data_IF_533784700348
#
_entry.id   IF_533784700348
#
_cell.length_a   1.000
_cell.length_b   1.000
_cell.length_c   1.000
_cell.angle_alpha   90.00
_cell.angle_beta   90.00
_cell.angle_gamma   90.00
#
_symmetry.space_group_name_H-M   'P 1'
#
loop_
_entity.id
_entity.type
_entity.pdbx_description
1 polymer ?
#
# COMPACT_ATOMS: atom_id res chain seq x y z
N UNK A 1 -27.45 -18.15 -56.12
CA UNK A 1 -26.94 -17.11 -55.24
C UNK A 1 -27.05 -18.02 -54.23
N UNK A 2 -25.79 -18.74 -54.04
CA UNK A 2 -25.91 -19.17 -52.56
C UNK A 2 -24.63 -19.68 -51.83
N UNK A 3 -23.09 -18.84 -52.90
CA UNK A 3 -22.32 -19.15 -52.35
C UNK A 3 -21.36 -17.74 -51.99
N UNK A 4 -21.86 -16.53 -51.57
CA UNK A 4 -21.15 -15.39 -51.44
C UNK A 4 -22.06 -15.21 -49.97
N UNK A 5 -22.15 -16.05 -48.94
CA UNK A 5 -22.53 -15.72 -47.80
C UNK A 5 -22.05 -16.80 -47.01
N UNK A 6 -20.84 -17.82 -47.16
CA UNK A 6 -20.22 -18.39 -46.73
C UNK A 6 -18.91 -18.01 -46.33
N UNK A 7 -18.19 -17.27 -47.33
CA UNK A 7 -17.52 -16.07 -48.08
C UNK A 7 -16.97 -15.17 -46.64
N UNK A 8 -18.34 -14.44 -46.44
CA UNK A 8 -18.20 -13.79 -45.54
C UNK A 8 -17.82 -14.07 -44.24
N UNK A 9 -18.56 -15.13 -43.74
CA UNK A 9 -18.58 -15.82 -42.60
C UNK A 9 -17.09 -15.84 -42.05
N UNK A 10 -16.56 -16.57 -43.22
CA UNK A 10 -15.43 -16.91 -42.90
C UNK A 10 -14.43 -15.67 -42.94
N UNK A 11 -14.21 -15.13 -43.05
CA UNK A 11 -13.78 -13.60 -43.24
C UNK A 11 -14.16 -13.28 -41.83
N UNK A 12 -15.03 -12.71 -41.02
CA UNK A 12 -15.44 -12.29 -40.10
C UNK A 12 -14.51 -13.63 -38.70
N UNK A 13 -14.48 -14.59 -38.77
CA UNK A 13 -13.97 -15.50 -37.98
C UNK A 13 -12.52 -15.76 -37.64
N UNK A 14 -11.85 -15.47 -39.22
CA UNK A 14 -10.54 -15.11 -38.65
C UNK A 14 -9.89 -13.41 -38.67
N UNK A 15 -10.98 -13.25 -38.61
CA UNK A 15 -10.43 -11.23 -37.76
C UNK A 15 -10.97 -11.22 -36.38
N UNK A 16 -12.10 -12.21 -35.73
CA UNK A 16 -11.97 -12.55 -34.46
C UNK A 16 -11.02 -13.04 -33.46
N UNK A 17 -10.49 -14.41 -34.57
CA UNK A 17 -8.98 -14.89 -34.48
C UNK A 17 -7.49 -14.15 -33.92
N UNK A 18 -7.22 -12.97 -34.80
CA UNK A 18 -6.45 -12.61 -34.59
C UNK A 18 -6.22 -11.12 -33.35
N UNK A 19 -7.87 -10.90 -33.16
CA UNK A 19 -7.79 -10.06 -31.80
C UNK A 19 -7.84 -10.47 -30.45
N UNK A 20 -8.14 -11.90 -30.38
CA UNK A 20 -8.06 -13.18 -29.69
C UNK A 20 -6.75 -13.46 -29.13
N UNK A 21 -5.33 -13.55 -30.03
CA UNK A 21 -3.72 -12.91 -29.58
C UNK A 21 -3.16 -12.03 -29.54
N UNK A 22 -4.28 -11.00 -29.27
CA UNK A 22 -3.44 -9.63 -28.17
C UNK A 22 -3.55 -9.22 -27.44
N UNK A 23 -4.27 -10.21 -26.13
CA UNK A 23 -5.06 -10.11 -25.09
C UNK A 23 -4.22 -11.55 -24.13
N UNK A 24 -3.23 -12.33 -23.82
CA UNK A 24 -2.27 -13.15 -23.55
C UNK A 24 -1.25 -12.09 -23.16
N UNK A 25 -0.83 -11.74 -22.24
CA UNK A 25 0.01 -10.57 -21.73
C UNK A 25 0.45 -12.38 -20.37
N UNK A 26 1.40 -13.42 -20.64
CA UNK A 26 2.42 -13.54 -20.21
C UNK A 26 3.08 -12.61 -19.30
N UNK A 27 3.39 -11.96 -17.74
CA UNK A 27 4.22 -11.56 -17.45
C UNK A 27 5.61 -11.68 -17.69
N UNK A 28 6.51 -10.29 -18.30
CA UNK A 28 7.39 -10.30 -18.19
C UNK A 28 8.00 -10.15 -19.51
N UNK A 29 7.16 -9.64 -20.66
CA UNK A 29 7.60 -9.09 -21.74
C UNK A 29 9.11 -7.95 -22.36
N UNK A 30 9.55 -8.50 -23.18
CA UNK A 30 10.52 -7.39 -24.02
C UNK A 30 9.71 -6.24 -24.41
N UNK A 31 10.07 -4.89 -24.26
CA UNK A 31 9.53 -3.76 -24.92
C UNK A 31 10.67 -4.41 -26.74
N UNK A 32 9.97 -2.77 -27.08
CA UNK A 32 10.00 -3.10 -28.39
C UNK A 32 11.92 -2.65 -28.85
N UNK A 33 12.50 -2.45 -27.72
CA UNK A 33 14.08 -1.85 -27.75
C UNK A 33 14.51 -2.99 -26.93
N UNK A 34 13.97 -4.27 -26.48
CA UNK A 34 14.37 -5.26 -25.95
C UNK A 34 14.73 -5.33 -24.16
N UNK A 35 14.00 -4.42 -24.01
CA UNK A 35 14.42 -4.02 -22.30
C UNK A 35 13.05 -4.73 -21.49
N UNK A 36 13.61 -5.50 -20.35
CA UNK A 36 12.74 -6.11 -19.73
C UNK A 36 11.44 -5.03 -18.81
N UNK A 37 10.08 -5.53 -19.06
CA UNK A 37 9.60 -4.47 -18.71
C UNK A 37 8.73 -5.02 -17.32
N UNK A 38 8.88 -4.12 -16.27
CA UNK A 38 8.63 -4.33 -15.05
C UNK A 38 6.81 -3.70 -15.19
N UNK A 39 5.83 -4.07 -14.79
CA UNK A 39 4.48 -3.43 -14.08
C UNK A 39 4.51 -3.41 -13.20
N UNK A 40 4.32 -2.29 -12.31
CA UNK A 40 4.02 -1.64 -11.06
C UNK A 40 2.92 -1.36 -10.73
N UNK A 41 2.09 -2.19 -9.13
CA UNK A 41 0.80 -1.04 -9.00
C UNK A 41 1.23 -0.96 -7.51
N UNK A 42 0.74 0.33 -7.49
CA UNK A 42 1.04 1.11 -5.98
C UNK A 42 -0.03 2.10 -6.14
N UNK A 43 0.00 2.18 -4.41
CA UNK A 43 -1.42 4.14 -4.21
C UNK A 43 -0.02 4.99 -4.43
N UNK A 44 -1.14 6.10 -4.76
CA UNK A 44 -0.80 7.64 -5.50
C UNK A 44 0.40 7.81 -4.35
N UNK A 45 1.83 8.19 -5.20
CA UNK A 45 2.83 8.23 -4.45
C UNK A 45 3.57 9.82 -5.18
N UNK A 46 3.98 10.68 -4.15
CA UNK A 46 4.84 12.04 -4.68
C UNK A 46 6.13 11.66 -4.93
N UNK A 47 6.36 10.71 -4.65
CA UNK A 47 8.15 10.75 -4.83
C UNK A 47 8.17 10.17 -6.17
N UNK A 48 7.17 9.25 -6.30
CA UNK A 48 7.41 8.60 -7.73
C UNK A 48 6.92 10.16 -9.05
N UNK A 49 5.98 10.87 -8.78
CA UNK A 49 5.84 11.89 -9.73
C UNK A 49 7.24 12.81 -9.66
N UNK A 50 7.82 12.84 -8.78
CA UNK A 50 9.08 13.74 -8.53
C UNK A 50 10.22 13.02 -9.41
N UNK A 51 10.30 11.82 -8.82
CA UNK A 51 11.75 10.84 -9.72
C UNK A 51 11.53 10.95 -11.20
N UNK A 52 9.94 10.73 -11.93
CA UNK A 52 9.84 11.74 -12.79
C UNK A 52 10.20 12.45 -13.49
N UNK A 53 10.10 13.08 -13.26
CA UNK A 53 10.06 14.87 -12.88
C UNK A 53 11.27 15.49 -13.38
N UNK A 54 12.26 14.53 -12.38
CA UNK A 54 13.53 14.74 -12.02
C UNK A 54 14.35 13.96 -13.11
N UNK A 55 13.63 12.82 -13.78
CA UNK A 55 14.50 12.22 -14.78
C UNK A 55 15.21 11.11 -14.22
N UNK A 56 14.96 10.54 -12.60
CA UNK A 56 15.60 9.42 -12.47
C UNK A 56 14.91 8.16 -12.97
N UNK A 57 13.51 8.28 -13.07
CA UNK A 57 13.28 7.12 -13.46
C UNK A 57 14.04 6.45 -15.03
N UNK A 58 13.86 7.31 -15.98
CA UNK A 58 14.93 6.50 -17.12
C UNK A 58 16.51 6.99 -16.83
N UNK A 59 16.63 7.75 -16.07
CA UNK A 59 18.56 7.33 -15.88
C UNK A 59 18.12 5.61 -15.50
N UNK A 60 17.37 5.58 -14.48
CA UNK A 60 17.54 4.15 -13.83
C UNK A 60 17.29 2.64 -14.75
N UNK A 61 16.36 3.13 -15.69
CA UNK A 61 15.89 2.21 -16.90
C UNK A 61 17.16 2.07 -18.14
N UNK A 62 17.95 2.91 -18.40
CA UNK A 62 18.66 3.02 -18.77
C UNK A 62 19.88 2.00 -18.18
N UNK A 63 20.26 2.23 -16.50
CA UNK A 63 21.20 1.70 -16.00
C UNK A 63 20.83 0.51 -16.15
N UNK A 64 19.34 -0.25 -15.80
CA UNK A 64 19.00 -1.58 -15.26
C UNK A 64 18.48 -2.39 -17.17
N UNK A 65 18.81 -1.76 -17.98
CA UNK A 65 17.91 -2.18 -19.41
C UNK A 65 16.34 -2.98 -19.18
N UNK A 66 15.72 -1.87 -18.30
CA UNK A 66 14.27 -1.93 -17.67
C UNK A 66 13.23 -0.89 -18.31
N UNK A 67 12.13 -1.64 -18.63
CA UNK A 67 11.13 -0.50 -18.82
C UNK A 67 9.75 -0.27 -17.77
N UNK A 68 10.00 0.42 -16.51
CA UNK A 68 9.20 0.81 -15.67
C UNK A 68 7.96 0.82 -16.44
N UNK A 69 6.47 0.32 -16.01
CA UNK A 69 5.18 0.74 -16.18
C UNK A 69 4.46 1.15 -15.19
N UNK A 70 4.05 1.94 -14.51
CA UNK A 70 3.12 1.87 -13.35
C UNK A 70 1.67 2.22 -13.51
N UNK A 71 0.95 1.72 -12.44
CA UNK A 71 -0.19 1.75 -12.57
C UNK A 71 -0.49 2.38 -11.12
N UNK A 72 -1.42 3.86 -10.97
CA UNK A 72 -1.52 4.22 -9.60
C UNK A 72 -3.19 3.78 -9.27
N UNK A 73 -3.28 3.52 -8.25
CA UNK A 73 -4.86 2.95 -7.70
C UNK A 73 -4.69 2.97 -5.89
N UNK A 74 -5.81 2.61 -5.49
CA UNK A 74 -6.19 2.61 -4.15
C UNK A 74 -6.31 0.89 -3.74
N UNK A 75 -6.64 0.00 -5.20
CA UNK A 75 -7.07 -0.93 -5.52
C UNK A 75 -5.65 -2.17 -5.89
N UNK A 76 -4.88 -1.43 -5.31
CA UNK A 76 -3.18 -2.59 -5.65
C UNK A 76 -4.09 -3.84 -5.89
N UNK A 77 -4.60 -4.52 -5.14
CA UNK A 77 -4.90 -5.74 -4.50
C UNK A 77 -5.57 -6.25 -5.85
N UNK A 78 -6.67 -6.05 -5.99
CA UNK A 78 -7.74 -6.58 -7.42
C UNK A 78 -6.63 -6.12 -8.55
N UNK A 79 -6.04 -4.77 -9.06
CA UNK A 79 -5.41 -5.15 -10.16
C UNK A 79 -4.18 -6.24 -9.84
N UNK A 80 -3.34 -6.78 -9.13
CA UNK A 80 -2.50 -7.54 -9.13
C UNK A 80 -3.00 -8.97 -9.27
N UNK A 81 -4.22 -9.09 -8.65
CA UNK A 81 -4.73 -10.72 -8.13
C UNK A 81 -5.27 -10.49 -9.87
N UNK A 82 -5.79 -9.53 -10.60
CA UNK A 82 -6.01 -9.60 -12.30
C UNK A 82 -5.12 -10.10 -13.07
N UNK A 83 -4.17 -10.32 -12.78
CA UNK A 83 -2.70 -10.64 -13.54
C UNK A 83 -2.13 -9.46 -14.13
N UNK A 84 -2.42 -7.89 -13.88
CA UNK A 84 -1.68 -6.30 -14.26
C UNK A 84 -0.80 -6.28 -13.90
N UNK A 85 -0.31 -6.30 -12.67
CA UNK A 85 0.81 -5.93 -12.34
C UNK A 85 1.97 -7.70 -12.24
N UNK A 86 3.35 -7.36 -12.21
CA UNK A 86 4.72 -7.77 -12.13
C UNK A 86 4.77 -8.12 -10.29
N UNK A 87 4.77 -6.60 -10.20
CA UNK A 87 4.70 -6.44 -8.77
C UNK A 87 3.75 -5.00 -7.94
N UNK A 88 3.88 -5.37 -6.94
CA UNK A 88 2.85 -4.70 -6.37
C UNK A 88 2.90 -3.96 -5.01
N UNK A 89 2.70 -3.10 -4.83
CA UNK A 89 2.36 -2.47 -3.38
C UNK A 89 1.66 -3.03 -2.36
N UNK A 90 1.97 -3.23 -1.44
CA UNK A 90 1.14 -4.08 -0.78
C UNK A 90 1.85 -4.30 1.21
N UNK A 91 0.76 -3.89 2.25
CA UNK A 91 1.30 -4.41 3.02
C UNK A 91 1.51 -5.62 3.97
N UNK A 92 2.26 -5.98 4.95
CA UNK A 92 2.40 -7.29 5.18
C UNK A 92 1.46 -8.02 5.48
N UNK A 93 0.34 -7.02 6.20
CA UNK A 93 -1.16 -7.68 6.79
C UNK A 93 -1.94 -8.50 5.78
N UNK A 94 -2.01 -7.67 4.60
CA UNK A 94 -2.66 -7.84 3.13
C UNK A 94 -1.93 -8.81 2.55
N UNK A 95 -1.19 -9.40 2.77
CA UNK A 95 -0.27 -10.67 1.28
C UNK A 95 -1.07 -11.76 1.74
N UNK A 96 -1.41 -12.59 3.20
CA UNK A 96 -1.76 -13.59 3.39
C UNK A 96 -3.12 -14.05 2.62
N UNK A 97 -3.96 -12.69 2.66
CA UNK A 97 -5.44 -12.82 2.19
C UNK A 97 -5.02 -12.70 0.71
N UNK A 98 -4.29 -11.94 0.34
CA UNK A 98 -3.91 -11.82 -1.20
C UNK A 98 -3.95 -13.80 -1.94
N UNK A 99 -3.13 -14.38 -1.47
CA UNK A 99 -2.49 -15.58 -1.44
C UNK A 99 -4.07 -16.63 -0.85
N UNK A 100 -4.50 -16.55 -0.10
CA UNK A 100 -5.73 -16.97 0.05
C UNK A 100 -6.87 -16.79 -1.34
N UNK A 101 -6.94 -15.59 -1.24
CA UNK A 101 -8.45 -15.00 -1.98
C UNK A 101 -7.89 -15.97 -3.11
N UNK A 102 -6.68 -15.82 -3.64
CA UNK A 102 -6.35 -15.89 -5.57
C UNK A 102 -5.23 -17.38 -5.75
N UNK A 103 -4.89 -18.04 -4.53
CA UNK A 103 -3.87 -19.07 -5.00
C UNK A 103 -2.48 -18.76 -4.97
N UNK A 104 -2.54 -17.27 -5.61
CA UNK A 104 -0.97 -16.96 -6.24
C UNK A 104 0.44 -17.14 -5.10
N UNK A 105 1.39 -17.58 -5.55
CA UNK A 105 1.91 -17.30 -4.09
C UNK A 105 2.93 -15.99 -4.52
N UNK A 106 3.28 -15.35 -3.29
CA UNK A 106 4.25 -14.60 -3.32
C UNK A 106 5.76 -14.15 -2.90
N UNK A 107 6.42 -13.54 -2.80
CA UNK A 107 7.39 -13.08 -1.90
C UNK A 107 7.49 -11.45 -1.78
N UNK A 108 7.68 -10.95 -0.86
CA UNK A 108 8.34 -9.83 -0.12
C UNK A 108 9.52 -9.91 -0.06
N UNK A 109 10.11 -8.80 -1.00
CA UNK A 109 11.52 -8.71 -0.87
C UNK A 109 12.15 -6.80 -1.02
N UNK A 110 10.99 -6.48 -0.72
CA UNK A 110 11.73 -5.09 -0.09
C UNK A 110 10.50 -3.75 0.59
N UNK A 111 11.01 -2.92 1.30
CA UNK A 111 9.68 -2.34 2.52
C UNK A 111 10.07 -0.62 2.07
N UNK A 112 8.81 -0.04 1.82
CA UNK A 112 9.54 1.57 1.73
C UNK A 112 8.40 2.73 2.81
N UNK A 113 7.31 2.24 2.87
CA UNK A 113 6.94 3.39 3.73
C UNK A 113 5.65 2.67 5.10
N UNK A 114 6.54 3.12 5.93
CA UNK A 114 5.95 2.72 7.29
C UNK A 114 4.13 2.79 7.51
N UNK A 115 3.62 2.21 8.00
CA UNK A 115 2.12 2.39 8.34
C UNK A 115 1.59 3.47 9.26
N UNK A 116 1.19 4.63 8.29
CA UNK A 116 0.68 5.91 8.81
C UNK A 116 -0.70 6.41 9.10
N UNK A 117 -1.37 5.01 9.04
CA UNK A 117 -3.06 5.30 9.13
C UNK A 117 -3.76 5.22 10.39
N UNK A 118 -3.88 6.56 11.03
CA UNK A 118 -4.24 6.71 12.43
C UNK A 118 -6.24 6.59 12.25
N UNK A 119 -6.14 6.93 13.82
CA UNK A 119 -7.39 7.17 13.59
C UNK A 119 -8.22 8.45 14.33
N UNK A 120 -8.89 9.21 13.51
CA UNK A 120 -9.53 10.90 13.98
C UNK A 120 -10.87 10.50 14.34
N UNK A 121 -10.29 11.65 15.06
CA UNK A 121 -12.08 11.96 15.62
C UNK A 121 -12.00 13.54 15.69
N UNK A 122 -13.59 14.14 15.97
CA UNK A 122 -13.72 15.61 15.79
C UNK A 122 -12.85 15.77 17.04
N UNK A 123 -12.28 16.75 17.28
CA UNK A 123 -11.71 17.75 18.30
C UNK A 123 -12.96 17.76 19.17
N UNK A 124 -13.53 17.77 19.16
CA UNK A 124 -14.65 17.88 20.35
C UNK A 124 -14.91 16.66 20.74
N UNK A 125 -14.64 15.75 20.22
CA UNK A 125 -14.79 14.01 20.93
C UNK A 125 -13.73 14.17 22.38
N UNK A 126 -14.72 13.01 23.07
CA UNK A 126 -14.00 13.10 24.32
C UNK A 126 -13.41 11.34 24.23
N UNK A 127 -13.84 10.78 22.91
CA UNK A 127 -12.84 9.65 23.12
C UNK A 127 -11.54 9.95 23.36
N UNK A 128 -10.39 8.87 23.94
CA UNK A 128 -9.30 8.95 23.96
C UNK A 128 -8.32 7.29 23.53
N UNK A 129 -9.37 6.34 23.23
CA UNK A 129 -8.76 5.08 23.07
C UNK A 129 -10.02 5.01 22.05
N UNK A 130 -9.85 3.65 21.34
CA UNK A 130 -11.16 2.85 20.41
C UNK A 130 -12.23 1.94 21.00
N UNK A 131 -11.72 1.72 22.39
CA UNK A 131 -12.91 1.33 23.35
C UNK A 131 -13.39 2.54 23.90
N UNK A 132 -13.40 3.41 24.00
CA UNK A 132 -14.40 4.39 23.98
C UNK A 132 -15.35 4.75 23.10
N UNK A 133 -14.93 4.37 21.83
CA UNK A 133 -15.58 4.04 20.47
C UNK A 133 -16.30 3.08 20.31
N UNK A 134 -16.53 2.41 21.21
CA UNK A 134 -17.54 1.11 21.06
C UNK A 134 -18.88 1.23 20.44
N UNK A 135 -19.47 0.80 19.75
CA UNK A 135 -20.66 1.28 19.25
C UNK A 135 -21.14 2.40 18.00
N UNK A 136 -19.93 3.39 18.12
CA UNK A 136 -19.78 4.55 17.14
C UNK A 136 -19.77 4.13 15.64
N UNK A 137 -20.20 4.82 14.72
CA UNK A 137 -19.82 4.63 13.63
C UNK A 137 -18.21 5.11 13.18
N UNK A 138 -17.65 4.18 12.35
CA UNK A 138 -15.99 4.35 12.30
C UNK A 138 -15.98 3.90 10.51
N UNK A 139 -15.36 5.39 9.98
CA UNK A 139 -15.69 5.30 8.28
C UNK A 139 -13.78 4.60 8.27
N UNK A 140 -13.69 3.41 7.73
CA UNK A 140 -12.52 2.72 7.04
C UNK A 140 -12.12 3.08 5.53
N UNK A 141 -11.07 2.75 4.86
CA UNK A 141 -10.87 3.10 3.70
C UNK A 141 -11.01 1.21 2.72
N UNK A 142 -11.30 0.42 3.70
CA UNK A 142 -11.82 -1.10 2.74
C UNK A 142 -11.52 -2.26 3.83
N UNK A 143 -12.00 -3.48 3.33
CA UNK A 143 -11.82 -4.46 4.70
C UNK A 143 -10.11 -5.04 4.34
N UNK A 144 -9.71 -5.08 3.27
CA UNK A 144 -8.19 -5.65 2.98
C UNK A 144 -7.68 -4.14 2.82
N UNK A 145 -7.07 -3.21 4.36
CA UNK A 145 -6.29 -2.26 4.50
C UNK A 145 -6.19 -2.04 5.79
N UNK A 146 -5.68 -0.99 6.11
CA UNK A 146 -5.28 -0.39 7.57
C UNK A 146 -6.77 -1.10 8.60
N UNK A 147 -7.54 -1.47 8.28
CA UNK A 147 -9.02 -1.55 8.61
C UNK A 147 -8.44 -3.10 9.75
N UNK A 148 -7.40 -3.74 8.75
CA UNK A 148 -6.88 -5.25 9.51
C UNK A 148 -6.39 -4.81 10.57
N UNK A 149 -5.03 -4.14 10.90
CA UNK A 149 -4.26 -3.40 11.88
C UNK A 149 -5.04 -2.59 13.01
N UNK A 150 -5.86 -2.01 13.07
CA UNK A 150 -6.82 -1.66 13.63
C UNK A 150 -7.98 -2.25 14.37
N UNK A 151 -8.15 -3.56 13.43
CA UNK A 151 -9.10 -4.78 13.85
C UNK A 151 -7.98 -5.93 15.13
N UNK A 152 -6.69 -6.12 14.56
CA UNK A 152 -6.46 -7.01 15.26
C UNK A 152 -5.55 -6.15 16.82
N UNK A 153 -5.45 -4.74 16.55
CA UNK A 153 -5.20 -4.05 18.16
C UNK A 153 -6.31 -3.79 18.89
N UNK A 154 -7.42 -3.52 18.17
CA UNK A 154 -8.60 -3.46 19.03
C UNK A 154 -8.64 -5.09 19.59
N UNK A 155 -8.73 -6.02 19.32
CA UNK A 155 -9.30 -7.23 19.32
C UNK A 155 -7.67 -7.66 20.80
N UNK A 156 -6.45 -7.65 20.22
CA UNK A 156 -5.53 -7.90 21.15
C UNK A 156 -5.79 -7.19 22.75
N UNK A 157 -5.75 -5.85 22.62
CA UNK A 157 -5.95 -4.52 23.54
C UNK A 157 -7.15 -4.90 24.17
N UNK A 158 -8.43 -4.61 23.64
CA UNK A 158 -9.86 -4.42 24.34
C UNK A 158 -10.59 -5.98 24.58
N UNK A 159 -10.10 -6.69 23.32
CA UNK A 159 -11.28 -7.87 22.99
C UNK A 159 -12.49 -7.63 22.58
N UNK A 160 -12.42 -6.44 21.64
CA UNK A 160 -13.49 -5.80 20.61
C UNK A 160 -13.15 -6.75 19.26
N UNK A 161 -14.17 -6.27 18.63
CA UNK A 161 -14.40 -6.86 17.37
C UNK A 161 -14.62 -5.91 16.54
N UNK A 162 -13.05 -5.41 15.46
CA UNK A 162 -13.09 -3.90 14.64
C UNK A 162 -13.05 -4.36 13.10
N UNK A 163 -14.16 -4.73 12.94
CA UNK A 163 -13.93 -5.21 11.17
C UNK A 163 -15.28 -4.73 10.42
N UNK A 164 -15.04 -4.83 8.26
CA UNK A 164 -16.54 -5.08 8.04
C UNK A 164 -16.74 -6.34 7.59
N UNK A 165 -16.17 -7.24 7.49
CA UNK A 165 -15.85 -9.03 7.45
C UNK A 165 -14.89 -9.44 7.74
N UNK A 166 -14.94 -10.73 8.71
CA UNK A 166 -14.07 -11.55 8.81
C UNK A 166 -13.58 -12.17 7.66
N UNK A 167 -12.58 -13.11 7.57
CA UNK A 167 -12.01 -14.08 6.78
C UNK A 167 -12.87 -15.44 6.89
N UNK A 168 -13.01 -15.32 8.02
CA UNK A 168 -14.05 -16.93 8.83
C UNK A 168 -15.71 -16.77 8.50
N UNK A 169 -16.21 -15.41 7.95
CA UNK A 169 -17.47 -14.80 7.90
C UNK A 169 -18.14 -14.42 9.51
N UNK A 170 -17.67 -14.47 10.58
CA UNK A 170 -18.22 -13.99 11.74
C UNK A 170 -18.52 -12.39 11.70
N UNK A 171 -19.31 -12.19 12.70
CA UNK A 171 -19.90 -11.22 13.12
C UNK A 171 -19.03 -9.98 13.32
N UNK A 172 -18.62 -8.87 12.60
CA UNK A 172 -17.76 -7.63 13.78
C UNK A 172 -19.09 -6.93 14.27
N UNK A 173 -19.66 -7.01 15.66
CA UNK A 173 -20.35 -6.40 16.07
C UNK A 173 -19.90 -5.45 16.92
N UNK A 174 -19.23 -4.61 17.25
CA UNK A 174 -18.12 -3.93 18.62
C UNK A 174 -18.88 -2.56 17.91
N UNK A 175 -18.85 -2.10 16.52
CA UNK A 175 -18.36 -0.89 15.62
C UNK A 175 -19.72 -1.07 14.91
N UNK A 176 -20.15 0.19 14.36
CA UNK A 176 -21.01 0.23 13.02
C UNK A 176 -19.44 1.07 11.83
N UNK A 177 -19.16 -0.39 11.34
CA UNK A 177 -17.94 -0.27 10.87
C UNK A 177 -18.47 0.25 8.79
N UNK A 178 -17.93 1.61 8.44
CA UNK A 178 -18.53 2.23 7.09
C UNK A 178 -17.37 2.03 6.27
N UNK A 179 -17.15 1.59 4.74
CA UNK A 179 -16.24 1.48 4.06
C UNK A 179 -16.38 3.15 3.21
N UNK A 180 -15.20 3.37 2.41
CA UNK A 180 -15.22 4.55 1.94
C UNK A 180 -14.21 5.19 1.70
N UNK A 181 -13.87 5.52 0.65
CA UNK A 181 -12.20 6.68 -0.14
C UNK A 181 -11.85 7.37 1.38
N UNK A 182 -10.10 7.69 1.76
CA UNK A 182 -9.72 8.39 2.70
C UNK A 182 -10.28 9.53 2.85
N UNK A 183 -10.31 10.64 1.86
CA UNK A 183 -10.83 11.94 1.78
C UNK A 183 -11.92 12.04 1.79
N UNK A 184 -12.64 11.36 1.20
CA UNK A 184 -14.45 11.14 0.98
C UNK A 184 -14.54 10.67 3.10
N UNK A 185 -14.37 10.26 3.48
CA UNK A 185 -14.55 9.53 4.86
C UNK A 185 -14.06 10.68 5.88
N UNK A 186 -12.88 11.21 5.58
CA UNK A 186 -12.73 12.19 6.24
C UNK A 186 -13.41 13.67 6.35
N UNK A 187 -14.09 13.91 5.50
CA UNK A 187 -15.25 14.66 4.62
C UNK A 187 -16.07 14.58 5.78
N UNK A 188 -16.55 13.10 5.81
CA UNK A 188 -18.29 12.67 6.03
C UNK A 188 -17.85 12.89 8.31
N UNK A 189 -16.13 12.66 8.57
CA UNK A 189 -16.14 12.76 9.94
C UNK A 189 -15.77 14.25 10.13
N UNK A 190 -15.86 15.12 9.30
CA UNK A 190 -15.94 16.57 9.61
C UNK A 190 -17.06 17.05 10.14
N UNK A 191 -17.92 16.35 8.78
CA UNK A 191 -19.91 17.52 9.17
C UNK A 191 -20.12 16.37 9.94
N UNK A 192 -19.74 15.79 11.07
CA UNK A 192 -19.79 15.03 11.87
C UNK A 192 -20.91 13.72 11.49
N UNK A 193 -21.01 13.12 10.44
CA UNK A 193 -21.95 11.83 10.11
C UNK A 193 -21.21 10.53 10.37
N UNK A 194 -20.12 10.43 11.03
CA UNK A 194 -19.44 9.23 11.41
C UNK A 194 -19.05 10.00 13.00
N UNK A 195 -18.47 9.16 13.62
CA UNK A 195 -17.90 9.34 15.36
C UNK A 195 -16.20 9.59 14.95
N UNK A 196 -15.88 8.32 14.24
CA UNK A 196 -14.45 8.19 13.54
C UNK A 196 -13.87 7.69 12.04
N UNK A 197 -12.15 8.09 12.07
CA UNK A 197 -12.21 8.02 10.64
C UNK A 197 -10.54 7.25 10.51
N UNK A 198 -10.55 6.13 10.40
CA UNK A 198 -9.38 5.37 9.62
C UNK A 198 -9.04 5.85 8.38
N UNK A 199 -8.15 6.99 8.69
CA UNK A 199 -7.97 7.62 7.34
C UNK A 199 -6.23 8.20 7.00
N UNK A 200 -5.69 8.09 5.98
CA UNK A 200 -4.26 8.71 5.83
C UNK A 200 -4.38 9.99 6.90
N UNK A 201 -2.87 10.39 7.19
CA UNK A 201 -2.84 12.15 7.69
C UNK A 201 -3.19 13.12 6.51
N UNK A 202 -2.61 12.95 5.09
CA UNK A 202 -3.00 13.49 4.13
C UNK A 202 -4.38 13.87 3.52
N UNK A 203 -5.20 13.22 4.34
CA UNK A 203 -6.60 13.59 3.82
C UNK A 203 -7.12 14.78 4.78
N UNK A 204 -6.03 14.58 6.30
CA UNK A 204 -6.87 15.62 7.78
C UNK A 204 -5.91 16.66 7.15
N UNK A 205 -4.46 16.87 7.04
CA UNK A 205 -3.98 17.70 7.07
C UNK A 205 -4.40 19.43 7.29
N UNK A 206 -5.32 19.66 6.45
CA UNK A 206 -6.24 21.14 6.62
C UNK A 206 -7.29 21.38 7.74
N UNK A 207 -7.81 20.15 8.56
CA UNK A 207 -8.55 19.94 9.45
C UNK A 207 -7.92 19.65 10.93
N UNK A 208 -6.95 19.27 10.37
CA UNK A 208 -6.23 18.79 11.78
C UNK A 208 -5.63 20.13 12.31
N UNK A 209 -5.01 20.94 11.22
CA UNK A 209 -3.62 22.09 11.50
C UNK A 209 -5.07 23.33 12.21
N UNK A 210 -6.60 23.16 11.63
CA UNK A 210 -7.50 24.34 11.84
C UNK A 210 -7.90 23.77 13.46
N UNK A 211 -7.93 22.41 13.78
CA UNK A 211 -8.31 21.98 15.51
C UNK A 211 -9.62 21.48 15.43
N UNK A 212 -9.95 21.13 13.70
CA UNK A 212 -11.35 20.31 13.45
C UNK A 212 -11.48 19.38 13.82
N UNK A 213 -10.09 18.70 13.56
CA UNK A 213 -10.19 17.02 13.92
C UNK A 213 -8.64 16.92 14.81
N UNK A 214 -8.84 15.52 15.69
CA UNK A 214 -7.04 15.20 16.35
C UNK A 214 -7.39 13.93 15.68
N UNK A 215 -5.70 13.30 15.61
CA UNK A 215 -5.48 11.94 15.87
C UNK A 215 -6.15 11.06 17.46
N UNK A 216 -6.70 9.87 17.49
CA UNK A 216 -6.84 9.70 18.81
C UNK A 216 -6.22 9.43 19.56
N UNK A 217 -5.17 9.07 19.34
CA UNK A 217 -3.48 8.38 19.67
C UNK A 217 -2.69 9.51 19.89
N UNK A 218 -2.81 10.58 20.34
CA UNK A 218 -1.98 11.64 19.66
C UNK A 218 -1.01 11.89 21.02
N UNK A 219 0.52 11.83 21.17
CA UNK A 219 1.13 12.26 20.06
C UNK A 219 2.00 11.05 18.93
N UNK A 220 1.48 9.37 19.94
CA UNK A 220 2.15 8.40 18.87
C UNK A 220 0.65 7.50 18.85
N UNK A 221 0.24 8.04 17.15
CA UNK A 221 -0.83 7.96 16.47
C UNK A 221 -1.25 7.39 15.41
N UNK A 222 0.13 7.04 14.18
CA UNK A 222 0.31 6.12 13.31
C UNK A 222 0.42 4.77 13.81
N UNK A 223 0.04 3.70 13.44
CA UNK A 223 0.14 2.26 13.81
C UNK A 223 1.53 1.59 13.79
N UNK A 224 2.72 2.05 13.51
CA UNK A 224 4.11 1.75 13.47
C UNK A 224 4.42 2.05 14.56
N UNK A 225 3.82 3.38 15.25
CA UNK A 225 4.39 3.95 16.36
C UNK A 225 3.91 3.04 17.32
N UNK A 226 2.34 2.50 17.33
CA UNK A 226 1.69 1.83 18.08
C UNK A 226 2.39 0.37 18.18
N UNK A 227 2.81 0.19 16.84
CA UNK A 227 3.43 -1.28 16.90
C UNK A 227 5.07 -1.19 17.63
N UNK A 228 5.47 -0.37 17.39
CA UNK A 228 6.99 -0.63 18.21
C UNK A 228 7.26 -0.20 19.52
N UNK A 229 5.68 0.46 20.38
CA UNK A 229 5.72 0.35 21.78
C UNK A 229 4.89 -0.77 22.65
N UNK A 230 4.26 -1.52 21.59
CA UNK A 230 4.01 -2.89 22.30
C UNK A 230 4.33 -3.86 21.99
N UNK A 231 4.77 -4.29 20.54
CA UNK A 231 5.17 -5.54 20.10
C UNK A 231 6.54 -5.54 19.96
N UNK A 232 7.00 -4.72 19.59
CA UNK A 232 8.34 -4.77 18.50
C UNK A 232 9.39 -3.55 19.11
N UNK A 233 9.79 -2.75 20.33
CA UNK A 233 10.55 -1.55 21.38
C UNK A 233 12.04 -1.92 19.37
N UNK A 234 11.83 -0.60 19.55
CA UNK A 234 12.98 -0.72 19.18
C UNK A 234 12.84 -0.69 17.63
N UNK A 235 12.30 -1.61 16.98
CA UNK A 235 12.21 -1.60 15.43
C UNK A 235 11.01 -0.77 14.96
N UNK A 236 11.80 0.13 13.55
CA UNK A 236 11.28 1.01 12.95
C UNK A 236 10.63 0.29 12.10
N UNK A 237 8.98 0.75 12.09
CA UNK A 237 8.13 -0.03 11.40
C UNK A 237 7.02 -0.77 11.31
N UNK A 238 5.78 -0.99 11.42
CA UNK A 238 5.10 -1.94 10.48
C UNK A 238 4.86 -1.59 9.07
N UNK A 239 5.61 -2.22 7.98
CA UNK A 239 5.82 -1.28 6.62
C UNK A 239 3.79 -2.07 6.27
N UNK A 240 3.38 -0.64 5.99
CA UNK A 240 2.35 -0.19 4.71
C UNK A 240 2.47 -0.79 3.47
N UNK A 241 3.69 -0.72 3.14
CA UNK A 241 4.03 -0.72 1.31
C UNK A 241 5.57 -1.41 1.75
N UNK A 242 4.72 -2.16 1.07
CA UNK A 242 6.11 -3.54 0.36
C UNK A 242 6.29 -3.11 -0.94
N UNK A 243 7.15 -4.09 -1.47
CA UNK A 243 7.33 -4.68 -2.45
C UNK A 243 6.77 -6.02 -2.68
N UNK A 244 5.65 -6.30 -3.25
CA UNK A 244 5.14 -8.12 -3.55
C UNK A 244 5.23 -8.25 -4.70
N UNK A 245 5.85 -9.62 -4.89
CA UNK A 245 6.26 -10.09 -6.51
C UNK A 245 5.40 -11.62 -6.37
N UNK A 246 4.90 -11.56 -7.30
CA UNK A 246 4.48 -13.32 -7.73
C UNK A 246 6.45 -13.97 -7.82
N UNK A 247 5.96 -14.88 -7.22
CA UNK A 247 7.45 -15.91 -6.58
C UNK A 247 7.82 -16.22 -7.87
N UNK A 248 7.00 -16.65 -9.05
CA UNK A 248 7.69 -17.31 -10.55
C UNK A 248 8.36 -16.06 -11.30
N UNK A 249 7.86 -14.58 -11.35
CA UNK A 249 8.35 -13.65 -11.72
C UNK A 249 9.52 -13.51 -11.31
N UNK A 250 9.30 -13.28 -9.53
CA UNK A 250 10.60 -12.55 -9.00
C UNK A 250 11.87 -13.68 -9.05
N UNK A 251 11.68 -14.99 -9.03
CA UNK A 251 12.69 -15.85 -9.37
C UNK A 251 13.50 -15.59 -10.80
N UNK A 252 12.70 -15.55 -11.97
CA UNK A 252 13.27 -15.45 -13.26
C UNK A 252 13.83 -13.70 -13.76
N UNK A 253 13.46 -12.46 -12.97
CA UNK A 253 14.00 -11.33 -12.96
C UNK A 253 14.60 -10.64 -12.23
N UNK A 254 15.95 -11.33 -11.93
CA UNK A 254 17.07 -11.00 -10.21
C UNK A 254 17.34 -9.48 -10.54
N UNK A 255 17.48 -9.22 -12.06
CA UNK A 255 17.85 -7.44 -12.53
C UNK A 255 16.60 -6.71 -11.93
N UNK A 256 15.60 -6.95 -12.87
CA UNK A 256 14.54 -6.12 -12.36
C UNK A 256 14.14 -6.02 -10.70
N UNK A 257 14.10 -6.82 -9.94
CA UNK A 257 14.40 -6.77 -8.58
C UNK A 257 15.42 -5.80 -8.19
N UNK A 258 16.42 -6.02 -8.45
CA UNK A 258 17.36 -4.76 -7.91
C UNK A 258 17.11 -3.53 -8.66
N UNK A 259 16.89 -3.68 -9.87
CA UNK A 259 16.40 -2.28 -10.43
C UNK A 259 14.85 -1.44 -9.85
N UNK A 260 14.13 -2.08 -8.80
CA UNK A 260 13.19 -1.62 -8.08
C UNK A 260 13.80 -1.22 -6.75
N UNK A 261 14.61 -1.97 -5.83
CA UNK A 261 15.21 -1.81 -4.73
C UNK A 261 16.03 -0.44 -5.33
N UNK A 262 16.80 -0.49 -5.90
CA UNK A 262 18.06 0.84 -6.19
C UNK A 262 17.41 1.83 -6.92
N UNK A 263 16.26 2.18 -7.35
CA UNK A 263 15.11 3.18 -7.74
C UNK A 263 14.49 3.93 -6.60
N UNK A 264 14.08 2.52 -5.85
CA UNK A 264 13.02 3.32 -4.50
C UNK A 264 14.13 3.28 -2.99
N UNK A 265 15.35 3.13 -3.28
CA UNK A 265 16.42 3.43 -2.21
C UNK A 265 16.55 5.09 -2.50
N UNK A 266 16.55 5.24 -4.17
CA UNK A 266 16.80 6.38 -4.52
C UNK A 266 16.32 7.70 -4.33
N UNK A 267 15.08 7.13 -4.55
CA UNK A 267 13.20 7.95 -4.12
C UNK A 267 13.54 8.19 -2.77
N UNK A 268 13.68 7.55 -1.73
CA UNK A 268 13.69 7.71 -0.53
C UNK A 268 14.54 9.02 -0.19
N UNK A 269 16.22 8.59 -0.71
CA UNK A 269 16.87 9.93 -0.61
C UNK A 269 16.31 11.08 -0.96
N UNK A 270 16.00 11.40 -2.34
CA UNK A 270 14.90 12.57 -2.52
C UNK A 270 14.36 12.90 -1.66
N UNK A 271 13.43 12.32 -1.25
CA UNK A 271 12.14 12.35 -0.57
C UNK A 271 13.20 13.35 1.17
N UNK A 272 14.18 12.49 1.57
CA UNK A 272 14.99 13.01 2.94
C UNK A 272 14.97 14.68 2.27
N UNK A 273 16.52 14.78 1.74
CA UNK A 273 16.65 15.72 0.67
C UNK A 273 15.62 17.03 0.52
N UNK A 274 14.79 16.61 -0.24
CA UNK A 274 13.44 17.47 -1.05
C UNK A 274 12.08 17.18 -0.62
N UNK A 275 11.97 16.69 0.87
CA UNK A 275 10.82 16.87 1.29
C UNK A 275 9.57 18.05 0.99
N UNK A 276 9.99 19.15 1.61
CA UNK A 276 9.48 20.07 1.82
C UNK A 276 8.90 20.97 -0.02
N UNK A 277 10.02 20.53 -0.71
CA UNK A 277 10.15 21.20 -2.21
C UNK A 277 8.82 20.22 -2.66
N UNK A 278 8.71 18.70 -3.10
CA UNK A 278 7.76 17.44 -3.02
C UNK A 278 6.53 17.92 -2.98
N UNK A 279 6.04 18.12 -1.13
CA UNK A 279 4.91 18.60 -0.84
C UNK A 279 4.01 20.07 -1.81
N UNK A 280 5.13 21.20 -1.46
CA UNK A 280 5.01 22.17 -2.06
C UNK A 280 4.54 22.02 -3.65
N UNK A 281 5.24 20.95 -4.52
CA UNK A 281 5.44 20.77 -6.07
C UNK A 281 3.74 19.99 -6.21
N UNK A 282 3.59 18.69 -5.38
CA UNK A 282 2.36 17.94 -5.22
C UNK A 282 1.62 18.14 -4.40
N UNK A 283 0.61 19.10 -4.42
CA UNK A 283 0.12 19.31 -3.05
C UNK A 283 -1.23 18.52 -3.02
N UNK A 284 -1.28 17.88 -4.31
CA UNK A 284 -2.86 16.85 -4.10
C UNK A 284 -2.41 15.97 -3.65
N UNK A 285 -1.64 15.38 -3.72
CA UNK A 285 -0.96 14.10 -2.52
C UNK A 285 -1.35 14.03 -1.09
N UNK A 286 -1.40 15.32 -0.44
CA UNK A 286 -1.57 15.86 0.82
C UNK A 286 -2.77 16.81 1.55
N UNK A 287 -3.33 16.65 -0.15
CA UNK A 287 -4.75 17.66 0.08
C UNK A 287 -4.57 19.16 0.49
N UNK A 288 -3.52 19.76 0.15
CA UNK A 288 -3.11 21.05 1.07
C UNK A 288 -3.86 22.21 -0.54
N UNK A 289 -3.74 23.31 -0.15
CA UNK A 289 -3.89 24.38 -1.18
C UNK A 289 -3.27 25.88 -0.57
N UNK A 290 -3.63 26.04 0.97
CA UNK A 290 -2.67 27.10 1.44
C UNK A 290 -1.11 27.17 1.79
N UNK A 291 -0.53 27.81 1.73
CA UNK A 291 0.63 27.69 2.12
C UNK A 291 1.19 27.16 4.06
N UNK A 292 -0.57 27.76 4.89
CA UNK A 292 -0.12 27.72 6.03
C UNK A 292 -0.38 25.63 6.13
N UNK A 293 -1.07 25.04 5.23
CA UNK A 293 -1.27 23.48 5.14
C UNK A 293 -0.63 23.00 4.73
N UNK A 294 0.35 23.67 4.06
CA UNK A 294 1.71 22.92 3.02
C UNK A 294 2.58 23.04 4.41
N UNK A 295 2.90 24.01 5.27
CA UNK A 295 4.17 24.28 6.43
C UNK A 295 3.72 23.32 7.30
N UNK A 296 2.25 22.88 7.97
CA UNK A 296 1.92 21.75 8.52
C UNK A 296 1.91 20.69 8.21
N UNK A 297 2.13 20.22 6.85
CA UNK A 297 2.18 18.80 6.08
C UNK A 297 3.91 18.35 6.27
N UNK A 298 4.51 19.59 5.95
CA UNK A 298 5.90 19.36 5.94
C UNK A 298 7.04 19.53 7.51
N UNK A 299 6.13 19.79 8.60
CA UNK A 299 6.38 19.50 9.99
C UNK A 299 5.85 18.08 10.27
N UNK A 300 4.48 17.98 9.80
CA UNK A 300 4.45 16.55 10.30
C UNK A 300 5.06 15.34 10.04
N UNK A 301 5.49 15.67 8.41
CA UNK A 301 5.95 14.46 7.84
C UNK A 301 7.52 14.28 8.45
N UNK A 302 8.21 15.73 9.17
CA UNK A 302 9.43 15.47 9.16
C UNK A 302 9.66 14.83 10.76
N UNK A 303 7.95 14.94 11.58
CA UNK A 303 8.32 14.20 13.15
C UNK A 303 8.16 12.68 12.65
N UNK A 304 7.44 12.27 11.72
CA UNK A 304 6.87 11.05 11.58
C UNK A 304 7.67 10.23 10.11
N UNK A 305 8.46 9.69 10.57
CA UNK A 305 9.05 8.94 9.85
C UNK A 305 8.53 8.38 8.45
N UNK A 306 7.81 8.80 7.26
CA UNK A 306 7.19 8.55 6.47
C UNK A 306 7.36 7.49 5.53
N UNK A 307 8.88 7.17 5.36
CA UNK A 307 9.23 6.37 4.48
C UNK A 307 10.12 5.56 5.72
N UNK A 308 10.44 3.87 5.49
CA UNK A 308 11.46 3.28 5.94
C UNK A 308 12.63 3.81 6.02
N UNK A 309 13.62 3.22 7.13
CA UNK A 309 15.19 3.31 7.36
C UNK A 309 16.04 3.58 5.45
N UNK A 310 15.64 2.47 4.89
CA UNK A 310 16.22 1.43 3.71
C UNK A 310 14.76 0.79 2.72
N UNK A 311 15.08 0.61 1.67
CA UNK A 311 14.10 -0.36 0.78
C UNK A 311 14.53 -2.05 1.14
N UNK A 312 16.07 -1.93 1.52
CA UNK A 312 16.08 -3.46 2.17
C UNK A 312 16.15 -4.14 2.76
N UNK A 313 15.18 -5.33 3.11
CA UNK A 313 15.24 -6.15 4.17
C UNK A 313 16.44 -6.75 4.91
N UNK A 314 16.09 -6.82 6.13
CA UNK A 314 17.22 -7.26 7.02
C UNK A 314 16.53 -8.43 7.29
N UNK A 315 17.62 -9.67 8.18
CA UNK A 315 16.71 -10.76 9.06
C UNK A 315 16.02 -10.15 10.42
N UNK A 316 16.04 -8.89 10.92
CA UNK A 316 15.73 -8.14 12.23
C UNK A 316 14.28 -7.86 11.43
N UNK A 317 14.11 -7.22 10.14
CA UNK A 317 13.06 -6.91 9.58
C UNK A 317 12.07 -7.75 9.42
N UNK A 318 12.74 -8.91 8.48
CA UNK A 318 12.12 -10.14 8.32
C UNK A 318 10.94 -10.78 9.44
N UNK A 319 11.92 -11.07 10.76
CA UNK A 319 11.48 -11.71 12.28
C UNK A 319 10.30 -10.67 12.73
N UNK A 320 10.53 -9.24 12.90
CA UNK A 320 9.63 -8.47 13.21
C UNK A 320 8.56 -8.28 12.22
N UNK A 321 8.16 -8.51 11.02
CA UNK A 321 7.09 -8.22 10.22
C UNK A 321 6.50 -9.47 10.20
N UNK A 322 7.36 -11.17 10.10
CA UNK A 322 6.68 -12.36 10.64
C UNK A 322 5.73 -12.15 11.80
N UNK A 323 6.49 -11.73 13.10
CA UNK A 323 5.46 -11.63 14.17
C UNK A 323 4.45 -10.75 13.60
N UNK A 324 3.90 -10.34 12.76
CA UNK A 324 2.53 -9.77 12.90
C UNK A 324 1.53 -10.59 12.44
N UNK A 325 1.96 -11.52 11.33
CA UNK A 325 1.72 -12.70 11.06
C UNK A 325 1.03 -13.90 12.30
N UNK A 326 1.87 -13.96 13.27
CA UNK A 326 1.26 -14.60 14.65
C UNK A 326 0.47 -13.45 15.47
N UNK A 327 -0.03 -11.97 15.25
CA UNK A 327 -0.50 -11.40 15.69
C UNK A 327 -2.14 -11.58 15.10
N UNK A 328 -2.04 -11.65 13.73
CA UNK A 328 -2.75 -12.14 12.95
C UNK A 328 -3.88 -13.33 13.36
N UNK A 329 -2.70 -14.86 13.39
CA UNK A 329 -3.37 -16.02 13.63
C UNK A 329 -4.39 -15.69 14.94
N UNK A 330 -3.57 -15.05 16.12
CA UNK A 330 -3.73 -14.81 17.70
C UNK A 330 -5.16 -13.94 17.71
N UNK A 331 -5.67 -13.08 16.93
CA UNK A 331 -6.61 -12.39 17.14
C UNK A 331 -7.80 -12.53 15.52
N UNK A 332 -7.37 -13.79 15.22
CA UNK A 332 -8.42 -14.57 13.93
C UNK A 332 -8.29 -13.67 12.73
N UNK A 333 -7.81 -12.80 11.87
CA UNK A 333 -7.79 -12.45 11.29
C UNK A 333 -6.40 -13.56 9.74
N UNK A 334 -6.42 -14.46 10.51
CA UNK A 334 -5.54 -15.58 9.40
C UNK A 334 -5.47 -16.65 10.28
N UNK A 335 -5.79 -18.10 9.65
CA UNK A 335 -6.28 -19.49 10.33
C UNK A 335 -4.50 -19.69 10.91
N UNK A 336 -4.63 -20.48 11.75
CA UNK A 336 -3.93 -20.50 13.15
C UNK A 336 -2.83 -21.80 12.21
N UNK A 337 -3.10 -22.66 11.31
CA UNK A 337 -2.40 -23.36 10.49
C UNK A 337 -2.11 -22.75 9.13
N UNK A 338 -2.73 -21.54 8.76
CA UNK A 338 -2.38 -20.68 7.71
C UNK A 338 -0.84 -21.21 7.56
N UNK A 339 -0.22 -21.41 5.74
CA UNK A 339 1.28 -20.98 5.74
C UNK A 339 1.06 -19.30 5.62
N UNK A 340 2.81 -18.74 5.89
CA UNK A 340 2.83 -17.09 6.22
C UNK A 340 3.65 -17.37 4.45
N UNK A 341 3.01 -15.96 4.18
CA UNK A 341 4.12 -15.67 3.33
C UNK A 341 5.64 -15.11 3.62
N UNK A 342 6.09 -15.73 1.80
CA UNK A 342 7.29 -15.65 2.06
C UNK A 342 8.12 -14.29 1.79
N UNK A 343 9.31 -14.16 2.67
CA UNK A 343 10.12 -12.57 2.75
C UNK A 343 11.27 -13.27 2.28
N UNK A 344 12.23 -12.52 1.22
CA UNK A 344 13.40 -12.87 0.84
C UNK A 344 14.06 -11.26 0.76
N UNK A 345 15.10 -11.57 1.78
CA UNK A 345 16.39 -10.62 1.67
C UNK A 345 17.15 -10.50 0.32
N UNK A 346 17.37 -9.51 0.07
CA UNK A 346 17.97 -9.22 -1.37
C UNK A 346 19.10 -8.11 -1.05
N UNK A 347 20.33 -8.56 -1.13
CA UNK A 347 21.44 -7.70 -0.86
C UNK A 347 21.79 -6.63 -2.39
N UNK A 348 21.93 -5.74 -1.57
CA UNK A 348 22.26 -4.57 -2.86
C UNK A 348 23.12 -5.11 -4.24
N UNK A 349 23.37 -4.99 -4.99
CA UNK A 349 24.15 -5.37 -6.28
C UNK A 349 24.43 -4.05 -7.10
N UNK A 350 25.77 -3.40 -7.69
CA UNK A 350 25.82 -2.66 -8.26
C UNK A 350 25.14 -2.86 -10.39
N UNK A 351 24.58 -1.95 -10.60
CA UNK A 351 23.92 -2.19 -12.28
C UNK A 351 24.42 -2.94 -13.36
N UNK A 352 24.20 -3.35 -13.99
CA UNK A 352 25.20 -4.78 -14.83
C UNK A 352 25.64 -3.67 -15.92
N UNK A 353 27.07 -4.24 -15.82
CA UNK A 353 28.07 -3.36 -16.67
C UNK A 353 28.50 -2.54 -16.00
N UNK A 354 28.47 -1.86 -14.63
CA UNK A 354 29.39 -0.83 -13.79
C UNK A 354 30.67 -1.35 -13.66
#
# INVERSE_FOLDING_TARGET
MRRSKVLRIFAALCALALVAAACGGDGGGEDSEGRTVVRFAFSPDPVLDWMNDQGIIPEYEDLYNVRLVTTSSWDEFAFFAGGHGDIVSMATYETPLLEQETGIDTVTFGAYNNLRVPVFVRADSTAETMEDLAGATVAVPGPVSSTIVWGMFIKDWYGLDFCIERPDGSDCADYDVREGDHFANMDLLVRGEVDACVCIPEAAFPYWRTGEVRALYDPTSAPWQLYEQEYAPGHKGMNGNNFVARKDWFEANPNAVQFMLALWERGMQEWQEHQAEIIALYPQHFSVEEQADIDFAVAYMQDYDFFAPTVYLDEEWVANETAIYDLMKETGWMDPDAEIPEFVVVEPEDPPGS
#
